data_IF_805841856587
#
_entry.id   IF_805841856587
#
_cell.length_a   1.000
_cell.length_b   1.000
_cell.length_c   1.000
_cell.angle_alpha   90.00
_cell.angle_beta   90.00
_cell.angle_gamma   90.00
#
_symmetry.space_group_name_H-M   'P 1'
#
loop_
_entity.id
_entity.type
_entity.pdbx_description
1 polymer ?
#
# COMPACT_ATOMS: atom_id res chain seq x y z
N UNK A 1 -49.11 8.55 51.04
CA UNK A 1 -48.64 10.02 50.72
C UNK A 1 -47.63 10.60 51.64
N UNK A 2 -46.00 10.42 50.95
CA UNK A 2 -44.74 10.96 51.36
C UNK A 2 -43.74 9.90 50.33
N UNK A 3 -43.22 11.03 49.48
CA UNK A 3 -42.28 10.77 49.01
C UNK A 3 -40.56 11.18 49.65
N UNK A 4 -39.56 10.54 49.70
CA UNK A 4 -38.19 11.24 50.00
C UNK A 4 -37.64 11.77 48.49
N UNK A 5 -37.33 12.85 48.42
CA UNK A 5 -36.73 13.37 47.19
C UNK A 5 -34.90 13.14 47.37
N UNK A 6 -34.51 12.25 46.63
CA UNK A 6 -32.61 12.01 46.60
C UNK A 6 -32.24 12.99 45.71
N UNK A 7 -31.21 14.10 46.43
CA UNK A 7 -30.24 14.84 46.21
C UNK A 7 -29.05 14.63 44.84
N UNK A 8 -29.63 15.18 43.84
CA UNK A 8 -28.35 15.13 42.47
C UNK A 8 -26.83 16.06 43.08
N UNK A 9 -26.35 15.33 43.50
CA UNK A 9 -25.06 16.22 43.46
C UNK A 9 -24.02 14.88 42.96
N UNK A 10 -23.05 15.47 42.37
CA UNK A 10 -21.40 14.61 42.02
C UNK A 10 -21.18 13.88 40.70
N UNK A 11 -21.32 14.02 39.60
CA UNK A 11 -21.13 13.29 38.67
C UNK A 11 -19.56 13.96 38.22
N UNK A 12 -18.46 14.01 38.25
CA UNK A 12 -17.27 14.13 37.76
C UNK A 12 -17.31 14.06 35.83
N UNK A 13 -17.03 14.80 35.00
CA UNK A 13 -16.55 14.56 33.93
C UNK A 13 -15.55 13.66 33.73
N UNK A 14 -15.93 12.50 33.01
CA UNK A 14 -14.56 11.48 32.67
C UNK A 14 -13.94 12.36 31.91
N UNK A 15 -13.04 12.70 31.72
CA UNK A 15 -12.53 13.27 30.34
C UNK A 15 -11.98 11.78 29.58
N UNK A 16 -13.07 11.65 28.33
CA UNK A 16 -12.53 10.87 27.48
C UNK A 16 -11.28 11.06 26.84
N UNK A 17 -10.28 10.86 27.16
CA UNK A 17 -8.87 10.63 26.17
C UNK A 17 -8.85 9.95 25.19
N UNK A 18 -9.55 10.30 24.09
CA UNK A 18 -9.43 10.04 22.60
C UNK A 18 -7.50 10.12 22.31
N UNK A 19 -7.46 8.52 22.58
CA UNK A 19 -6.37 7.96 22.04
C UNK A 19 -6.90 7.83 20.58
N UNK A 20 -6.33 9.09 19.88
CA UNK A 20 -6.30 9.03 18.19
C UNK A 20 -5.23 7.76 17.89
N UNK A 21 -5.42 6.65 17.85
CA UNK A 21 -4.55 5.69 17.76
C UNK A 21 -4.37 6.00 16.08
N UNK A 22 -3.60 7.26 15.57
CA UNK A 22 -2.23 7.29 14.94
C UNK A 22 -1.31 6.06 14.46
N UNK A 23 -1.53 5.56 13.43
CA UNK A 23 -0.92 4.80 12.74
C UNK A 23 0.77 5.10 12.98
N UNK A 24 0.71 4.20 14.40
CA UNK A 24 2.81 4.22 14.54
C UNK A 24 2.98 3.52 13.88
N UNK A 25 4.08 4.13 12.79
CA UNK A 25 5.22 4.04 12.14
C UNK A 25 6.01 4.43 13.07
N UNK A 26 6.64 3.93 14.32
CA UNK A 26 7.72 4.08 15.19
C UNK A 26 8.65 5.04 14.28
N UNK A 27 8.28 6.71 14.78
CA UNK A 27 9.60 7.56 14.09
C UNK A 27 10.52 7.01 15.07
N UNK A 28 11.91 6.60 14.70
CA UNK A 28 13.35 6.87 15.48
C UNK A 28 13.40 8.08 15.87
N UNK A 29 14.08 8.17 17.00
CA UNK A 29 15.01 9.10 18.06
C UNK A 29 14.99 10.37 16.95
N UNK A 30 14.58 11.59 17.35
CA UNK A 30 15.00 12.91 16.64
C UNK A 30 16.45 12.90 17.12
N UNK A 31 17.29 12.75 16.17
CA UNK A 31 18.85 13.20 15.74
C UNK A 31 19.29 12.18 15.24
N UNK A 32 19.01 10.64 15.03
CA UNK A 32 19.76 9.68 14.41
C UNK A 32 19.10 9.59 13.19
N UNK A 33 20.36 9.06 12.31
CA UNK A 33 20.35 8.56 10.94
C UNK A 33 19.58 7.86 10.73
N UNK A 34 18.53 8.01 9.93
CA UNK A 34 17.69 7.35 9.32
C UNK A 34 18.27 5.88 8.81
N UNK A 35 18.04 4.79 9.28
CA UNK A 35 18.64 3.60 8.25
C UNK A 35 19.06 3.46 6.87
N UNK A 36 19.64 3.35 6.37
CA UNK A 36 19.47 3.55 4.74
C UNK A 36 18.02 2.74 3.97
N UNK A 37 18.01 1.97 4.72
CA UNK A 37 16.97 0.81 3.90
C UNK A 37 15.40 1.54 4.53
N UNK A 38 15.16 2.37 5.45
CA UNK A 38 14.51 3.07 5.38
C UNK A 38 13.86 4.44 4.42
N UNK A 39 15.07 4.63 4.16
CA UNK A 39 15.38 5.92 3.19
C UNK A 39 14.99 5.36 1.88
N UNK A 40 15.61 4.25 1.61
CA UNK A 40 14.75 3.52 0.29
C UNK A 40 13.70 3.09 0.42
N UNK A 41 13.14 2.25 1.42
CA UNK A 41 11.74 2.01 1.25
C UNK A 41 10.56 3.46 0.80
N UNK A 42 10.66 4.86 1.90
CA UNK A 42 10.35 5.81 1.31
C UNK A 42 10.03 6.24 0.11
N UNK A 43 11.15 6.21 -0.77
CA UNK A 43 11.44 6.03 -1.78
C UNK A 43 10.46 5.32 -3.00
N UNK A 44 10.72 4.41 -2.50
CA UNK A 44 9.02 2.63 -2.96
C UNK A 44 7.89 3.51 -2.84
N UNK A 45 7.58 4.36 -1.80
CA UNK A 45 6.39 4.98 -1.65
C UNK A 45 6.03 6.07 -2.53
N UNK A 46 7.22 6.80 -2.57
CA UNK A 46 7.24 8.08 -3.53
C UNK A 46 6.67 7.43 -5.59
N UNK A 47 7.02 5.99 -5.25
CA UNK A 47 7.04 5.71 -6.69
C UNK A 47 5.59 5.03 -7.06
N UNK A 48 4.76 4.92 -5.57
CA UNK A 48 3.47 3.93 -5.74
C UNK A 48 3.18 5.18 -5.71
N UNK A 49 3.32 6.06 -5.14
CA UNK A 49 2.42 7.39 -5.05
C UNK A 49 2.39 8.32 -6.45
N UNK A 50 3.16 8.00 -6.83
CA UNK A 50 3.13 8.77 -8.43
C UNK A 50 2.17 7.46 -9.20
N UNK A 51 2.05 6.13 -8.96
CA UNK A 51 1.40 5.71 -10.33
C UNK A 51 -0.12 6.02 -9.70
N UNK A 52 -0.50 5.95 -8.23
CA UNK A 52 -1.69 5.77 -7.84
C UNK A 52 -2.56 7.39 -8.41
N UNK A 53 -1.32 8.88 -8.58
CA UNK A 53 -1.86 10.10 -8.56
C UNK A 53 -1.75 10.02 -10.09
N UNK A 54 -1.10 9.13 -11.08
CA UNK A 54 -1.07 9.35 -12.17
C UNK A 54 -0.10 9.98 -12.88
N UNK A 55 0.89 10.57 -11.90
CA UNK A 55 1.95 11.20 -11.91
C UNK A 55 3.05 10.38 -12.09
N UNK A 56 4.01 10.23 -13.17
CA UNK A 56 4.78 9.81 -13.91
C UNK A 56 6.02 10.34 -13.63
N UNK A 57 6.23 11.60 -13.46
CA UNK A 57 7.65 12.10 -13.38
C UNK A 57 7.79 12.20 -11.95
N UNK A 58 6.90 12.16 -10.70
CA UNK A 58 7.40 11.87 -9.70
C UNK A 58 8.16 10.43 -9.67
N UNK A 59 7.19 9.21 -10.10
CA UNK A 59 7.86 7.89 -9.70
C UNK A 59 9.30 7.69 -10.16
N UNK A 60 9.16 8.73 -11.63
CA UNK A 60 10.80 8.34 -12.20
C UNK A 60 11.73 8.89 -11.31
N UNK A 61 11.33 10.32 -10.92
CA UNK A 61 12.41 10.85 -10.38
C UNK A 61 12.70 10.52 -8.85
N UNK A 62 11.49 9.40 -7.94
CA UNK A 62 12.24 8.67 -7.14
C UNK A 62 12.67 7.61 -7.52
N UNK A 63 12.73 7.10 -9.00
CA UNK A 63 13.60 5.93 -8.72
C UNK A 63 14.91 6.09 -9.53
N UNK A 64 14.98 7.05 -9.81
CA UNK A 64 16.05 7.66 -10.19
C UNK A 64 17.20 8.26 -9.42
N UNK A 65 16.49 8.50 -7.79
CA UNK A 65 17.03 8.97 -6.63
C UNK A 65 17.53 7.16 -6.03
N UNK A 66 17.13 6.48 -6.03
CA UNK A 66 16.88 4.85 -5.69
C UNK A 66 18.24 4.37 -6.87
N UNK A 67 18.42 4.48 -8.08
CA UNK A 67 19.78 4.10 -8.93
C UNK A 67 21.12 4.91 -8.40
N UNK A 68 20.93 6.14 -7.70
CA UNK A 68 21.69 6.64 -8.03
C UNK A 68 22.67 6.14 -6.46
N UNK A 69 21.75 5.92 -6.05
CA UNK A 69 21.80 5.85 -4.21
C UNK A 69 22.81 4.46 -4.33
N UNK A 70 21.83 3.20 -4.55
CA UNK A 70 22.38 1.72 -4.86
C UNK A 70 23.21 1.39 -5.30
N UNK A 71 23.86 2.36 -6.55
CA UNK A 71 24.78 2.01 -6.91
C UNK A 71 25.88 1.81 -6.47
N UNK A 72 26.10 2.62 -5.13
CA UNK A 72 27.39 3.12 -4.45
C UNK A 72 26.90 2.44 -3.38
N UNK A 73 26.27 1.84 -2.76
CA UNK A 73 25.51 1.26 -1.33
C UNK A 73 26.33 0.06 -1.38
N UNK A 74 26.88 -0.71 0.26
CA UNK A 74 27.16 -1.42 0.18
C UNK A 74 25.79 -2.90 0.76
N UNK A 75 26.29 -3.85 -0.31
CA UNK A 75 25.66 -4.90 0.38
C UNK A 75 25.89 -6.10 1.16
N UNK A 76 24.89 -6.47 1.83
CA UNK A 76 25.35 -8.26 2.44
C UNK A 76 25.52 -9.04 1.41
N UNK A 77 26.39 -9.69 1.60
CA UNK A 77 27.14 -10.83 0.72
C UNK A 77 26.09 -11.64 0.91
N UNK A 78 25.78 -12.54 -0.94
CA UNK A 78 24.77 -12.90 -1.18
C UNK A 78 23.62 -12.11 -1.46
N UNK A 79 23.45 -10.48 -1.47
CA UNK A 79 22.56 -9.60 -2.20
C UNK A 79 22.80 -9.33 -3.52
N UNK A 80 23.73 -9.86 -4.23
CA UNK A 80 23.81 -9.60 -5.52
C UNK A 80 22.97 -9.55 -6.57
N UNK A 81 22.91 -10.71 -6.39
CA UNK A 81 21.49 -10.51 -7.50
C UNK A 81 20.17 -9.47 -7.20
N UNK A 82 19.76 -9.53 -6.26
CA UNK A 82 18.53 -9.00 -5.64
C UNK A 82 18.83 -7.70 -5.80
N UNK A 83 20.07 -6.93 -5.65
CA UNK A 83 20.57 -5.76 -6.18
C UNK A 83 20.45 -5.45 -7.23
N UNK A 84 21.46 -6.10 -8.10
CA UNK A 84 20.96 -6.09 -9.62
C UNK A 84 19.37 -5.86 -9.94
N UNK A 85 18.34 -7.01 -9.80
CA UNK A 85 17.01 -6.75 -10.02
C UNK A 85 16.75 -5.44 -9.69
N UNK A 86 16.52 -4.91 -8.20
CA UNK A 86 16.30 -3.67 -7.60
C UNK A 86 16.76 -2.51 -9.05
N UNK A 87 18.11 -2.23 -9.11
CA UNK A 87 18.60 -1.54 -9.73
C UNK A 87 18.10 -1.42 -11.55
N UNK A 88 17.92 -2.82 -12.03
CA UNK A 88 17.09 -2.99 -13.31
C UNK A 88 15.60 -2.33 -13.49
N UNK A 89 14.94 -2.55 -12.35
CA UNK A 89 13.72 -2.23 -11.87
C UNK A 89 13.59 -1.07 -11.87
N UNK A 90 14.32 -0.49 -11.30
CA UNK A 90 14.47 1.40 -10.83
C UNK A 90 14.89 2.15 -12.69
N UNK A 91 15.56 1.45 -13.24
CA UNK A 91 15.95 1.59 -14.68
C UNK A 91 15.64 1.52 -15.19
N UNK A 92 14.31 0.19 -15.64
CA UNK A 92 12.76 0.62 -15.77
C UNK A 92 11.92 1.53 -15.60
N UNK A 93 11.81 2.25 -14.55
CA UNK A 93 10.88 2.95 -13.98
C UNK A 93 11.24 4.48 -14.43
N UNK A 94 12.80 4.56 -14.59
CA UNK A 94 13.13 6.04 -14.98
C UNK A 94 13.27 5.95 -16.62
N UNK A 95 13.07 5.10 -17.67
CA UNK A 95 13.03 4.91 -18.89
C UNK A 95 11.46 5.03 -18.94
N UNK A 96 10.30 4.77 -18.30
CA UNK A 96 9.43 4.49 -18.65
C UNK A 96 8.02 5.52 -19.31
N UNK A 97 7.75 5.17 -20.19
CA UNK A 97 6.92 6.40 -20.93
C UNK A 97 5.39 6.25 -20.48
N UNK A 98 5.10 5.05 -19.39
CA UNK A 98 3.84 5.23 -19.26
C UNK A 98 3.68 4.61 -17.96
N UNK A 99 2.33 5.26 -16.87
CA UNK A 99 2.15 4.99 -15.61
C UNK A 99 2.01 3.66 -15.56
N UNK A 100 1.01 3.12 -16.44
CA UNK A 100 1.45 1.44 -16.56
C UNK A 100 2.76 0.71 -16.22
N UNK A 101 3.73 0.98 -16.96
CA UNK A 101 4.75 0.53 -16.99
C UNK A 101 5.97 1.11 -15.56
N UNK A 102 5.16 1.74 -15.25
CA UNK A 102 6.13 2.05 -13.38
C UNK A 102 4.95 1.09 -12.88
N UNK A 103 3.89 0.98 -13.06
CA UNK A 103 3.22 0.27 -11.68
C UNK A 103 3.96 -1.67 -12.08
N UNK A 104 3.73 -2.07 -13.26
CA UNK A 104 4.37 -2.83 -13.27
C UNK A 104 5.48 -3.36 -12.52
N UNK A 105 6.85 -2.66 -12.76
CA UNK A 105 8.42 -2.22 -12.03
C UNK A 105 8.23 -2.14 -10.88
N UNK A 106 7.32 -1.63 -10.24
CA UNK A 106 7.06 -1.29 -8.70
C UNK A 106 6.69 -2.48 -7.79
N UNK A 107 5.88 -3.48 -8.86
CA UNK A 107 5.94 -4.50 -8.34
C UNK A 107 6.85 -5.60 -8.13
N UNK A 108 7.64 -5.92 -9.26
CA UNK A 108 9.28 -6.30 -10.03
C UNK A 108 10.12 -5.87 -8.40
N UNK A 109 9.99 -4.03 -8.57
CA UNK A 109 11.42 -3.58 -7.71
C UNK A 109 10.68 -4.46 -6.06
N UNK A 110 9.64 -4.26 -5.58
CA UNK A 110 9.33 -5.00 -4.05
C UNK A 110 9.47 -5.99 -4.13
N UNK A 111 9.42 -6.88 -5.17
CA UNK A 111 9.80 -8.26 -5.04
C UNK A 111 11.89 -8.78 -4.92
N UNK A 112 12.01 -7.95 -5.62
CA UNK A 112 13.90 -7.56 -5.21
C UNK A 112 13.82 -7.27 -4.06
N UNK A 113 13.34 -6.79 -3.12
CA UNK A 113 13.46 -6.25 -1.95
C UNK A 113 13.05 -7.59 -0.92
N UNK A 114 11.80 -7.94 -1.18
CA UNK A 114 11.34 -9.28 -0.52
C UNK A 114 12.47 -10.61 -0.21
N UNK A 115 13.07 -10.74 -1.72
CA UNK A 115 13.93 -11.99 -2.03
C UNK A 115 15.29 -11.76 -1.14
N UNK A 116 15.38 -10.48 -1.13
CA UNK A 116 16.78 -9.72 -0.63
C UNK A 116 16.76 -10.47 1.09
N UNK A 117 15.77 -10.09 1.72
CA UNK A 117 14.88 -10.46 2.77
C UNK A 117 14.74 -11.61 3.86
N UNK A 118 14.69 -12.73 2.43
CA UNK A 118 14.20 -14.03 2.73
C UNK A 118 15.42 -14.23 2.27
N UNK A 119 16.15 -14.21 1.75
CA UNK A 119 18.03 -14.44 1.63
C UNK A 119 18.90 -14.50 2.64
N UNK A 120 18.59 -13.51 3.29
CA UNK A 120 19.62 -12.51 4.11
C UNK A 120 18.75 -13.35 5.63
N UNK A 121 17.80 -14.10 5.72
CA UNK A 121 16.60 -14.14 7.00
C UNK A 121 16.36 -12.85 7.57
N UNK A 122 16.17 -11.66 7.63
CA UNK A 122 16.32 -10.39 7.68
C UNK A 122 15.26 -9.09 7.13
N UNK A 123 15.27 -8.51 7.50
CA UNK A 123 14.39 -7.43 7.10
C UNK A 123 13.04 -6.86 7.53
N UNK A 124 12.48 -6.02 7.59
CA UNK A 124 11.09 -5.42 8.59
C UNK A 124 9.90 -6.59 8.61
N UNK A 125 9.54 -6.76 9.86
CA UNK A 125 8.63 -7.52 10.29
C UNK A 125 7.00 -6.43 9.81
N UNK A 126 6.56 -6.66 9.84
CA UNK A 126 4.92 -6.49 9.32
C UNK A 126 4.10 -7.38 10.35
N UNK A 127 3.29 -6.33 11.26
CA UNK A 127 2.36 -6.51 12.14
C UNK A 127 1.14 -6.64 11.86
N UNK A 128 -0.07 -7.32 11.23
CA UNK A 128 -1.31 -7.11 10.75
C UNK A 128 -1.95 -6.66 12.06
N UNK A 129 -1.90 -5.41 12.25
CA UNK A 129 -2.78 -4.90 14.05
C UNK A 129 -3.74 -4.77 13.94
N UNK A 130 -4.39 -4.27 12.50
CA UNK A 130 -5.55 -3.92 12.94
C UNK A 130 -6.57 -4.60 11.65
N UNK A 131 -7.51 -4.91 11.99
CA UNK A 131 -8.52 -5.53 10.87
C UNK A 131 -8.73 -4.18 9.69
N UNK A 132 -9.04 -4.59 8.53
CA UNK A 132 -9.52 -4.15 7.49
C UNK A 132 -10.41 -2.76 7.65
N UNK A 133 -10.14 -1.47 7.38
CA UNK A 133 -11.80 -0.73 8.64
C UNK A 133 -12.92 -0.86 7.59
N UNK A 134 -13.65 -0.44 8.33
CA UNK A 134 -15.16 -1.12 8.26
C UNK A 134 -16.10 0.29 7.54
N UNK A 135 -17.16 0.33 6.73
CA UNK A 135 -17.71 1.44 6.78
C UNK A 135 -18.82 1.38 5.06
N UNK A 136 -19.59 1.70 4.74
CA UNK A 136 -19.96 1.57 3.21
C UNK A 136 -20.39 2.70 2.40
N UNK A 137 -19.29 3.57 3.09
CA UNK A 137 -19.30 4.50 2.12
C UNK A 137 -18.09 4.50 1.22
N UNK A 138 -18.48 5.13 0.09
CA UNK A 138 -16.93 5.71 -1.25
C UNK A 138 -15.90 5.53 -0.70
N UNK A 139 -15.87 6.78 0.29
CA UNK A 139 -14.42 7.02 0.80
C UNK A 139 -14.18 5.57 1.98
N UNK A 140 -15.16 5.37 2.87
CA UNK A 140 -14.87 3.99 3.46
C UNK A 140 -13.90 2.66 2.69
N UNK A 141 -14.38 2.54 1.83
CA UNK A 141 -14.19 1.55 0.54
C UNK A 141 -13.00 1.76 0.29
N UNK A 142 -13.27 3.01 0.10
CA UNK A 142 -11.39 3.48 -0.54
C UNK A 142 -10.05 3.14 0.39
N UNK A 143 -10.71 3.53 1.94
CA UNK A 143 -9.90 3.39 2.79
C UNK A 143 -9.82 2.21 3.42
N UNK A 144 -10.29 1.36 2.62
CA UNK A 144 -10.05 -0.29 3.15
C UNK A 144 -9.34 -0.81 1.61
N UNK A 145 -9.65 -0.29 0.38
CA UNK A 145 -8.65 -0.38 -0.62
C UNK A 145 -7.13 -0.11 -0.45
N UNK A 146 -7.03 0.76 0.44
CA UNK A 146 -5.52 1.72 0.72
C UNK A 146 -5.00 0.77 1.69
N UNK A 147 -4.97 0.47 2.61
CA UNK A 147 -5.58 -0.93 3.67
C UNK A 147 -4.76 -2.17 2.96
N UNK A 148 -5.77 -2.47 2.29
CA UNK A 148 -5.59 -3.88 1.64
C UNK A 148 -4.05 -4.17 0.79
N UNK A 149 -4.17 -2.64 -0.52
CA UNK A 149 -2.75 -2.50 -1.28
C UNK A 149 -1.68 -2.39 -0.05
N UNK A 150 -1.58 -1.44 0.82
CA UNK A 150 -0.67 -1.73 1.99
C UNK A 150 -0.37 -2.89 2.51
N UNK A 151 -1.00 -4.06 3.11
CA UNK A 151 -0.82 -5.40 2.74
C UNK A 151 -0.24 -5.92 2.18
N UNK A 152 -0.93 -6.21 0.95
CA UNK A 152 0.02 -6.90 -0.52
C UNK A 152 1.10 -6.33 -0.43
N UNK A 153 1.82 -4.86 -0.56
CA UNK A 153 2.86 -4.38 -0.10
C UNK A 153 3.81 -4.64 0.99
N UNK A 154 3.34 -4.94 2.21
CA UNK A 154 3.97 -5.63 3.38
C UNK A 154 4.31 -7.11 2.68
N UNK A 155 3.42 -7.77 2.27
CA UNK A 155 3.52 -9.39 1.84
C UNK A 155 4.70 -9.36 0.68
N UNK A 156 5.11 -8.37 -0.15
CA UNK A 156 6.12 -8.48 -1.10
C UNK A 156 7.46 -8.01 -0.75
N UNK A 157 7.16 -7.14 0.22
CA UNK A 157 8.52 -5.78 0.58
C UNK A 157 8.74 -6.81 1.64
N UNK A 158 8.22 -7.44 2.64
CA UNK A 158 8.61 -8.17 3.83
C UNK A 158 8.43 -9.77 3.88
N UNK A 159 8.37 -9.99 2.85
CA UNK A 159 7.52 -11.23 2.45
C UNK A 159 7.26 -11.60 3.83
N UNK A 160 6.06 -11.10 3.89
CA UNK A 160 5.09 -11.78 4.84
C UNK A 160 3.97 -11.79 4.20
N UNK A 161 3.78 -13.63 4.61
CA UNK A 161 2.27 -14.11 4.55
C UNK A 161 1.46 -14.08 5.08
N UNK A 162 0.87 -13.36 6.08
CA UNK A 162 -0.08 -12.91 7.27
C UNK A 162 -0.61 -11.72 6.67
N UNK A 163 0.85 -10.47 6.04
CA UNK A 163 0.22 -9.13 5.49
C UNK A 163 -0.32 -9.72 4.27
N UNK A 164 0.21 -10.41 3.26
CA UNK A 164 -0.44 -10.92 1.62
C UNK A 164 -1.49 -11.30 1.68
N UNK A 165 -2.19 -12.06 2.99
CA UNK A 165 -3.59 -12.87 2.52
C UNK A 165 -4.46 -11.93 3.69
N UNK A 166 -4.27 -11.17 4.65
CA UNK A 166 -4.69 -10.47 4.67
C UNK A 166 -5.28 -9.55 3.84
N UNK A 167 -4.00 -8.22 3.20
CA UNK A 167 -4.37 -7.77 1.80
C UNK A 167 -4.83 -8.29 1.05
N UNK A 168 -5.09 -9.88 0.53
CA UNK A 168 -5.97 -10.20 -0.74
C UNK A 168 -7.29 -10.18 -0.59
N UNK A 169 -7.26 -11.13 0.85
CA UNK A 169 -8.69 -11.17 1.26
C UNK A 169 -10.06 -9.98 1.45
N UNK A 170 -9.42 -8.73 2.13
CA UNK A 170 -9.66 -7.66 1.95
C UNK A 170 -10.09 -7.12 0.81
N UNK A 171 -9.18 -7.53 -0.08
CA UNK A 171 -9.36 -7.03 -1.42
C UNK A 171 -10.33 -7.64 -2.64
N UNK A 172 -10.59 -8.75 -1.93
CA UNK A 172 -11.93 -9.65 -2.26
C UNK A 172 -13.09 -9.38 -1.84
N UNK A 173 -13.22 -9.36 -0.37
CA UNK A 173 -14.34 -9.42 -0.19
C UNK A 173 -15.00 -7.71 -0.46
N UNK A 174 -14.17 -6.56 -0.62
CA UNK A 174 -14.78 -5.39 -0.77
C UNK A 174 -15.38 -5.18 -1.81
N UNK A 175 -15.18 -6.06 -3.25
CA UNK A 175 -15.86 -5.69 -4.40
C UNK A 175 -17.45 -5.42 -4.50
N UNK A 176 -18.08 -6.15 -3.89
CA UNK A 176 -19.56 -5.94 -3.75
C UNK A 176 -20.08 -4.78 -2.82
N UNK A 177 -19.02 -4.54 -1.94
CA UNK A 177 -19.73 -3.09 -1.60
C UNK A 177 -19.12 -1.53 -2.20
N UNK A 178 -17.97 -1.95 -2.48
CA UNK A 178 -17.52 -1.01 -3.41
C UNK A 178 -18.17 -0.47 -5.13
N UNK A 179 -18.83 -1.73 -5.36
CA UNK A 179 -19.76 -1.56 -6.45
C UNK A 179 -20.92 -1.18 -6.07
N UNK A 180 -21.36 -1.08 -4.80
CA UNK A 180 -22.47 -0.31 -4.50
C UNK A 180 -22.14 1.30 -3.95
N UNK A 181 -21.11 1.53 -3.38
CA UNK A 181 -20.93 2.69 -3.09
C UNK A 181 -21.09 3.65 -4.34
N UNK A 182 -20.31 3.11 -5.52
CA UNK A 182 -20.01 3.59 -6.60
C UNK A 182 -21.52 3.64 -7.65
N UNK A 183 -22.16 2.96 -7.07
CA UNK A 183 -23.64 2.86 -8.18
C UNK A 183 -24.46 4.12 -9.04
N UNK A 184 -24.58 5.46 -7.70
CA UNK A 184 -24.77 6.46 -7.77
C UNK A 184 -24.14 7.22 -8.51
N UNK A 185 -22.55 7.24 -8.90
CA UNK A 185 -21.63 7.88 -9.67
C UNK A 185 -22.11 7.86 -10.74
N UNK A 186 -22.03 8.99 -11.62
CA UNK A 186 -22.11 9.38 -13.03
C UNK A 186 -20.89 8.90 -13.84
N UNK A 187 -19.81 8.42 -13.36
CA UNK A 187 -18.76 7.26 -14.03
C UNK A 187 -19.26 5.93 -13.60
N UNK A 188 -20.19 5.50 -13.06
CA UNK A 188 -20.45 4.01 -12.58
C UNK A 188 -20.22 3.14 -14.15
N UNK A 189 -20.77 3.18 -14.95
CA UNK A 189 -20.52 2.52 -16.34
C UNK A 189 -19.41 2.67 -16.61
N UNK A 190 -18.27 3.75 -16.55
CA UNK A 190 -17.07 3.75 -16.97
C UNK A 190 -15.64 3.14 -16.17
N UNK A 191 -16.50 2.88 -14.91
CA UNK A 191 -15.92 2.46 -13.37
C UNK A 191 -16.15 0.90 -13.35
N UNK A 192 -16.89 0.31 -13.59
CA UNK A 192 -17.72 -1.32 -13.94
C UNK A 192 -16.43 -2.42 -14.14
N UNK A 193 -15.65 -1.56 -15.14
CA UNK A 193 -14.30 -2.76 -15.74
C UNK A 193 -13.08 -2.73 -15.04
N UNK A 194 -12.98 -1.50 -14.83
CA UNK A 194 -11.79 -1.64 -13.14
C UNK A 194 -12.84 -2.29 -12.25
N UNK A 195 -13.62 -2.00 -11.55
CA UNK A 195 -14.36 -3.29 -10.47
C UNK A 195 -14.42 -5.06 -10.70
N UNK A 196 -14.67 -4.95 -11.88
CA UNK A 196 -13.94 -6.15 -12.83
C UNK A 196 -12.86 -6.60 -12.46
N UNK A 197 -11.62 -6.22 -13.13
CA UNK A 197 -10.57 -6.31 -13.09
C UNK A 197 -9.74 -5.97 -11.49
N UNK A 198 -10.20 -5.73 -10.53
CA UNK A 198 -9.46 -5.63 -9.44
C UNK A 198 -10.09 -7.00 -8.63
N UNK A 199 -11.63 -7.19 -9.12
CA UNK A 199 -12.06 -8.76 -8.30
C UNK A 199 -11.12 -9.79 -8.71
N UNK A 200 -10.75 -9.43 -10.16
CA UNK A 200 -9.96 -10.63 -10.69
C UNK A 200 -8.69 -10.69 -10.10
N UNK A 201 -7.72 -9.51 -10.15
CA UNK A 201 -6.97 -9.41 -9.26
C UNK A 201 -6.57 -9.95 -7.60
N UNK A 202 -7.61 -9.85 -7.42
CA UNK A 202 -7.79 -9.50 -6.03
C UNK A 202 -8.22 -11.53 -5.60
N UNK A 203 -8.53 -11.82 -6.64
CA UNK A 203 -8.46 -13.61 -6.33
C UNK A 203 -7.31 -14.47 -6.91
N UNK A 204 -6.45 -13.60 -7.72
CA UNK A 204 -5.59 -14.12 -8.22
C UNK A 204 -4.29 -14.17 -7.15
N UNK A 205 -4.64 -12.82 -6.65
CA UNK A 205 -3.48 -12.46 -5.30
C UNK A 205 -3.88 -13.52 -4.11
N UNK A 206 -4.97 -13.94 -4.11
CA UNK A 206 -5.44 -15.13 -3.18
C UNK A 206 -4.64 -16.51 -3.23
N UNK A 207 -4.44 -16.65 -4.36
CA UNK A 207 -3.90 -18.00 -5.15
C UNK A 207 -2.35 -18.06 -5.66
N UNK A 208 -2.16 -16.16 -5.40
CA UNK A 208 -0.61 -16.17 -5.73
C UNK A 208 0.64 -17.34 -4.29
N UNK A 209 1.54 -17.79 -4.86
CA UNK A 209 2.18 -18.81 -3.85
C UNK A 209 3.56 -17.97 -4.01
N UNK A 210 3.89 -17.31 -4.83
CA UNK A 210 5.91 -16.94 -4.83
C UNK A 210 5.55 -15.70 -5.09
N UNK A 211 7.01 -15.51 -4.66
CA UNK A 211 7.14 -13.67 -5.01
C UNK A 211 6.90 -13.31 -6.39
N UNK A 212 7.13 -14.09 -7.25
CA UNK A 212 6.57 -13.73 -8.86
C UNK A 212 5.75 -13.04 -9.18
N UNK A 213 4.58 -14.44 -8.59
CA UNK A 213 3.36 -13.92 -9.21
C UNK A 213 2.51 -12.97 -8.03
N UNK A 214 3.11 -13.05 -7.07
CA UNK A 214 2.79 -11.59 -5.80
C UNK A 214 3.30 -10.06 -6.78
N UNK A 215 4.37 -10.06 -7.29
CA UNK A 215 4.92 -8.89 -7.80
C UNK A 215 3.83 -8.34 -8.93
N UNK A 216 3.70 -9.78 -10.02
CA UNK A 216 2.76 -9.53 -11.25
C UNK A 216 1.32 -9.18 -10.78
N UNK A 217 0.97 -9.82 -10.05
CA UNK A 217 -0.45 -9.51 -9.37
C UNK A 217 -0.66 -7.92 -8.82
N UNK A 218 0.42 -7.69 -7.45
CA UNK A 218 0.51 -6.25 -7.01
C UNK A 218 0.77 -5.46 -8.52
N UNK A 219 1.88 -5.22 -9.32
CA UNK A 219 1.97 -4.24 -10.24
C UNK A 219 0.49 -4.38 -11.02
N UNK A 220 0.01 -5.35 -11.64
CA UNK A 220 -1.06 -5.50 -12.57
C UNK A 220 -2.34 -4.11 -11.50
N UNK A 221 -2.60 -4.55 -10.50
CA UNK A 221 -3.36 -4.26 -9.13
C UNK A 221 -3.05 -2.35 -9.59
N UNK A 222 -1.89 -2.36 -8.96
CA UNK A 222 -1.30 -0.61 -8.99
C UNK A 222 -1.69 -0.11 -10.18
N UNK A 223 -1.50 -0.50 -11.43
CA UNK A 223 -2.18 -0.15 -13.02
C UNK A 223 -3.58 0.05 -13.06
N UNK A 224 -4.30 -1.18 -12.28
CA UNK A 224 -5.61 -0.67 -12.31
C UNK A 224 -6.06 0.65 -11.37
N UNK A 225 -5.29 0.85 -10.11
CA UNK A 225 -5.42 1.72 -9.19
C UNK A 225 -5.38 3.21 -10.24
N UNK A 226 -4.19 3.56 -11.39
CA UNK A 226 -3.86 4.70 -11.90
C UNK A 226 -5.32 4.76 -12.85
N UNK A 227 -5.53 3.78 -13.57
CA UNK A 227 -6.56 4.01 -14.76
C UNK A 227 -7.89 4.03 -14.03
N UNK A 228 -8.80 3.48 -12.94
CA UNK A 228 -9.91 3.70 -12.35
C UNK A 228 -9.27 5.45 -11.67
N UNK A 229 -8.44 5.76 -10.67
CA UNK A 229 -8.06 7.40 -10.48
C UNK A 229 -8.04 8.06 -11.58
N UNK A 230 -7.74 7.90 -12.44
CA UNK A 230 -7.95 9.17 -13.46
C UNK A 230 -8.78 9.25 -14.37
N UNK A 231 -9.99 8.72 -14.20
CA UNK A 231 -11.66 8.98 -14.60
C UNK A 231 -12.61 10.03 -13.71
N UNK A 232 -11.41 10.64 -13.06
CA UNK A 232 -11.91 11.92 -12.13
C UNK A 232 -12.73 11.55 -10.74
N UNK A 233 -12.36 10.21 -10.12
CA UNK A 233 -12.56 10.03 -8.63
C UNK A 233 -11.22 9.87 -7.69
N UNK A 234 -10.24 10.49 -8.56
CA UNK A 234 -9.15 10.40 -7.45
C UNK A 234 -9.37 12.02 -6.75
N UNK A 235 -8.35 12.28 -5.33
CA UNK A 235 -8.28 13.65 -4.90
C UNK A 235 -7.80 14.51 -5.82
N UNK A 236 -8.78 15.62 -6.03
CA UNK A 236 -9.17 16.47 -7.15
C UNK A 236 -7.58 16.68 -7.49
N UNK A 237 -6.79 16.25 -8.83
CA UNK A 237 -5.72 16.96 -9.61
C UNK A 237 -5.99 18.46 -9.51
N UNK A 238 -4.69 19.29 -8.94
CA UNK A 238 -4.98 20.84 -9.06
C UNK A 238 -4.01 21.13 -10.29
#
# INVERSE_FOLDING_TARGET
MTKPIISSKNLLPLLTSLMVVGCTWGFGTPGGDIPEMHRNLSKTVDIQTGVVQGDLEKAKAAASWLLEREAGGLWPAGGEQYRQALLNSADRITEAQAVEEVALETGRLAASCGGCHMAQKGGPRFVVGSEAPGGESQEAQMIRHLWAADRLWEGLVGPSEEAWAAGALAMAETQPALARAFRDSPAFGRIGAFLEEVNLLAREAVDAEDLDERADVYGRLLATCDRCHSIGWGPAQK
#
